data_IF_746087688088
#
_entry.id   IF_746087688088
#
_cell.length_a   1.000
_cell.length_b   1.000
_cell.length_c   1.000
_cell.angle_alpha   90.00
_cell.angle_beta   90.00
_cell.angle_gamma   90.00
#
_symmetry.space_group_name_H-M   'P 1'
#
loop_
_entity.id
_entity.type
_entity.pdbx_description
1 polymer ?
#
# COMPACT_ATOMS: atom_id res chain seq x y z
N UNK A 1 7.90 -23.98 21.24
CA UNK A 1 7.81 -22.39 21.72
C UNK A 1 8.83 -21.57 20.59
N UNK A 2 10.06 -22.11 20.26
CA UNK A 2 11.06 -21.77 19.89
C UNK A 2 10.54 -22.36 17.72
N UNK A 3 10.16 -23.20 17.54
CA UNK A 3 9.35 -23.38 16.56
C UNK A 3 8.49 -22.83 16.23
N UNK A 4 7.28 -22.75 17.26
CA UNK A 4 6.08 -21.84 16.74
C UNK A 4 6.43 -20.31 16.31
N UNK A 5 7.20 -19.69 16.80
CA UNK A 5 8.25 -18.38 16.41
C UNK A 5 8.85 -18.70 15.18
N UNK A 6 9.42 -19.35 14.63
CA UNK A 6 10.37 -19.66 13.67
C UNK A 6 9.09 -19.96 12.47
N UNK A 7 8.14 -20.21 12.47
CA UNK A 7 6.62 -20.46 11.95
C UNK A 7 5.99 -19.04 11.98
N UNK A 8 5.58 -18.20 13.11
CA UNK A 8 5.36 -17.00 12.44
C UNK A 8 6.20 -16.00 11.76
N UNK A 9 7.23 -16.01 11.83
CA UNK A 9 8.39 -15.31 11.41
C UNK A 9 7.96 -14.88 9.85
N UNK A 10 8.07 -15.94 9.15
CA UNK A 10 7.89 -15.43 7.66
C UNK A 10 6.39 -15.35 7.55
N UNK A 11 5.22 -15.18 7.79
CA UNK A 11 4.01 -14.74 7.89
C UNK A 11 3.90 -13.22 8.41
N UNK A 12 4.82 -13.02 9.52
CA UNK A 12 4.88 -11.69 9.79
C UNK A 12 5.42 -10.60 8.78
N UNK A 13 6.81 -10.98 8.56
CA UNK A 13 7.46 -10.53 7.23
C UNK A 13 6.67 -10.76 5.71
N UNK A 14 6.19 -11.14 5.73
CA UNK A 14 4.70 -11.42 4.67
C UNK A 14 4.20 -9.96 4.90
N UNK A 15 3.49 -10.20 5.93
CA UNK A 15 2.34 -9.10 6.72
C UNK A 15 2.83 -7.36 6.47
N UNK A 16 4.40 -7.51 6.96
CA UNK A 16 4.83 -6.08 7.16
C UNK A 16 5.22 -5.78 5.65
N UNK A 17 5.77 -6.57 4.30
CA UNK A 17 5.67 -6.32 2.96
C UNK A 17 4.85 -5.62 2.64
N UNK A 18 3.70 -6.43 2.55
CA UNK A 18 2.59 -5.78 2.09
C UNK A 18 1.84 -4.57 2.47
N UNK A 19 1.78 -4.10 4.07
CA UNK A 19 1.70 -3.38 4.54
C UNK A 19 2.21 -1.80 4.47
N UNK A 20 3.32 -2.18 4.14
CA UNK A 20 4.78 -1.18 3.91
C UNK A 20 4.25 -1.05 2.46
N UNK A 21 4.54 -1.59 1.79
CA UNK A 21 4.12 -1.28 0.08
C UNK A 21 2.78 -1.21 -0.22
N UNK A 22 1.85 -0.72 0.63
CA UNK A 22 0.51 -0.41 0.60
C UNK A 22 1.07 0.92 0.69
N UNK A 23 1.36 1.08 2.11
CA UNK A 23 1.56 2.95 2.68
C UNK A 23 2.35 3.66 1.70
N UNK A 24 3.47 3.02 0.82
CA UNK A 24 4.50 3.45 0.17
C UNK A 24 3.51 4.30 -1.19
N UNK A 25 3.23 2.92 -1.55
CA UNK A 25 1.92 3.36 -2.94
C UNK A 25 1.36 4.64 -2.94
N UNK A 26 0.41 4.18 -1.43
CA UNK A 26 -0.60 5.47 -0.90
C UNK A 26 -0.09 6.52 -0.82
N UNK A 27 1.60 6.91 -0.45
CA UNK A 27 2.29 8.05 -0.01
C UNK A 27 2.68 8.89 -1.24
N UNK A 28 3.08 7.74 -2.56
CA UNK A 28 3.53 7.85 -3.25
C UNK A 28 2.27 8.63 -4.06
N UNK A 29 0.97 8.10 -4.20
CA UNK A 29 0.33 8.25 -5.39
C UNK A 29 -0.19 9.72 -4.24
N UNK A 30 -0.35 10.29 -3.46
CA UNK A 30 -0.63 11.62 -3.10
C UNK A 30 0.38 12.42 -3.44
N UNK A 31 1.44 12.38 -3.30
CA UNK A 31 2.47 12.83 -3.80
C UNK A 31 2.46 13.30 -5.16
N UNK A 32 1.98 12.09 -6.25
CA UNK A 32 2.10 12.52 -7.50
C UNK A 32 0.58 13.39 -7.73
N UNK A 33 -0.21 13.26 -7.34
CA UNK A 33 -1.53 14.03 -7.13
C UNK A 33 -1.23 15.60 -6.86
N UNK A 34 -0.09 15.99 -5.67
CA UNK A 34 0.25 17.32 -5.88
C UNK A 34 0.81 17.73 -6.51
N UNK A 35 1.65 17.13 -7.85
CA UNK A 35 2.70 17.29 -9.07
C UNK A 35 1.55 17.63 -9.53
N UNK A 36 0.29 17.23 -9.77
CA UNK A 36 -0.04 16.89 -10.83
C UNK A 36 -1.24 18.20 -10.45
N UNK A 37 -1.52 18.69 -9.06
CA UNK A 37 -1.73 20.25 -9.03
C UNK A 37 -0.71 21.40 -9.44
N UNK A 38 0.50 20.94 -9.00
CA UNK A 38 1.59 22.57 -9.30
C UNK A 38 1.69 22.57 -11.02
N UNK A 39 1.09 21.46 -11.61
CA UNK A 39 1.49 21.45 -13.15
C UNK A 39 0.02 22.17 -13.99
N UNK A 40 -1.02 21.62 -13.46
CA UNK A 40 -2.30 22.14 -13.39
C UNK A 40 -1.53 23.97 -13.75
N UNK A 41 -0.98 24.38 -12.37
CA UNK A 41 -0.53 25.78 -12.01
C UNK A 41 0.11 26.25 -13.22
N UNK A 42 1.11 25.21 -13.79
CA UNK A 42 2.44 26.03 -14.84
C UNK A 42 1.36 26.17 -16.09
N UNK A 43 0.61 25.63 -16.14
CA UNK A 43 -0.84 25.78 -17.29
C UNK A 43 -0.79 24.49 -18.66
N UNK A 44 0.03 23.35 -18.33
CA UNK A 44 -0.34 22.23 -18.71
C UNK A 44 -1.04 21.10 -18.46
N UNK A 45 -2.11 20.95 -18.79
CA UNK A 45 -3.14 20.61 -18.38
C UNK A 45 -3.29 19.06 -19.15
N UNK A 46 -3.00 18.98 -19.83
CA UNK A 46 -2.20 17.77 -20.09
C UNK A 46 -1.66 16.30 -19.39
N UNK A 47 -0.08 17.17 -19.11
CA UNK A 47 0.73 16.63 -18.09
C UNK A 47 0.14 16.32 -16.47
N UNK A 48 -0.57 17.55 -16.39
CA UNK A 48 -1.08 17.44 -15.21
C UNK A 48 -2.51 15.93 -15.06
N UNK A 49 -3.23 16.24 -16.32
CA UNK A 49 -4.26 15.15 -16.02
C UNK A 49 -3.54 13.38 -16.34
N UNK A 50 -2.78 13.65 -16.59
CA UNK A 50 -1.76 12.07 -17.08
C UNK A 50 -1.07 11.44 -15.43
N UNK A 51 -0.68 12.70 -14.69
CA UNK A 51 -0.14 12.72 -13.39
C UNK A 51 -1.24 12.95 -12.36
N UNK A 52 -2.22 12.91 -12.89
CA UNK A 52 -3.66 13.03 -11.41
C UNK A 52 -4.04 11.33 -11.48
N UNK A 53 -4.29 10.90 -13.02
CA UNK A 53 -4.20 9.51 -13.60
C UNK A 53 -3.57 8.50 -12.71
N UNK A 54 -2.20 8.60 -12.70
CA UNK A 54 -0.72 8.01 -12.38
C UNK A 54 -1.12 7.78 -10.60
N UNK A 55 -1.73 9.19 -10.26
CA UNK A 55 -1.32 8.68 -9.16
C UNK A 55 -2.65 8.64 -7.87
N UNK A 56 -3.92 8.58 -8.56
CA UNK A 56 -4.80 7.94 -8.88
C UNK A 56 -4.84 6.67 -8.66
N UNK A 57 -4.32 5.86 -9.75
CA UNK A 57 -3.78 4.18 -9.72
C UNK A 57 -3.12 4.26 -8.75
N UNK A 58 -1.68 4.96 -7.89
CA UNK A 58 -1.20 4.29 -7.28
C UNK A 58 -1.93 4.33 -5.89
N UNK A 59 -2.87 5.35 -5.61
CA UNK A 59 -3.59 5.42 -4.74
C UNK A 59 -4.44 4.18 -4.80
N UNK A 60 -5.07 4.17 -5.83
CA UNK A 60 -5.84 2.71 -5.66
C UNK A 60 -5.83 1.07 -5.34
N UNK A 61 -4.38 0.98 -6.01
CA UNK A 61 -3.78 -0.70 -5.89
C UNK A 61 -2.84 -0.40 -4.85
N UNK A 62 -2.25 0.67 -3.93
CA UNK A 62 -1.81 0.22 -3.10
C UNK A 62 -2.23 -0.43 -2.06
N UNK A 63 -3.51 0.42 -1.49
CA UNK A 63 -4.76 -0.04 0.01
C UNK A 63 -5.74 -1.58 -1.04
N UNK A 64 -5.80 -1.22 -1.88
CA UNK A 64 -6.75 -2.04 -3.04
C UNK A 64 -6.33 -3.70 -2.84
N UNK A 65 -4.99 -3.71 -3.85
CA UNK A 65 -4.30 -4.68 -4.19
C UNK A 65 -3.51 -5.58 -2.76
N UNK A 66 -2.82 -4.47 -2.12
CA UNK A 66 -1.84 -5.57 -0.92
C UNK A 66 -2.97 -4.99 0.66
N UNK A 67 -3.44 -3.69 0.90
CA UNK A 67 -4.01 -4.04 2.02
C UNK A 67 -4.93 -5.14 1.97
N UNK A 68 -6.31 -4.43 1.33
CA UNK A 68 -7.50 -5.13 1.51
C UNK A 68 -7.07 -6.94 1.26
N UNK A 69 -6.59 -7.00 0.12
CA UNK A 69 -6.65 -8.37 -0.37
C UNK A 69 -5.78 -9.45 0.34
N UNK A 70 -4.55 -8.87 0.56
CA UNK A 70 -3.11 -9.77 1.04
C UNK A 70 -3.00 -9.43 2.46
N UNK A 71 -2.83 -8.06 2.92
CA UNK A 71 -2.57 -8.14 4.55
C UNK A 71 -3.24 -7.82 5.71
N UNK A 72 -4.84 -7.42 5.03
CA UNK A 72 -6.04 -7.75 6.13
C UNK A 72 -6.02 -9.59 5.95
N UNK A 73 -6.05 -9.93 5.54
CA UNK A 73 -6.76 -11.61 5.59
C UNK A 73 -5.70 -12.24 6.35
N UNK A 74 -4.43 -12.31 6.31
CA UNK A 74 -3.25 -12.20 6.45
C UNK A 74 -2.61 -12.00 8.36
N UNK A 75 -3.27 -10.56 8.54
CA UNK A 75 -3.06 -10.27 9.85
C UNK A 75 -4.01 -10.65 10.69
N UNK A 76 -5.30 -10.96 9.72
CA UNK A 76 -6.15 -11.90 10.54
C UNK A 76 -6.10 -13.22 10.98
N UNK A 77 -5.34 -14.32 10.17
CA UNK A 77 -5.00 -15.10 10.46
C UNK A 77 -3.72 -15.11 11.65
N UNK A 78 -2.96 -14.40 11.68
CA UNK A 78 -1.71 -14.05 12.26
C UNK A 78 -2.60 -13.56 13.78
N UNK A 79 -3.44 -12.70 13.79
CA UNK A 79 -4.19 -12.58 15.35
C UNK A 79 -5.10 -13.65 16.06
N UNK A 80 -5.23 -14.29 15.30
CA UNK A 80 -6.04 -15.84 15.17
C UNK A 80 -5.47 -16.42 16.28
N UNK A 81 -4.37 -17.04 15.43
CA UNK A 81 -3.16 -17.74 16.12
C UNK A 81 -2.48 -17.41 17.03
N UNK A 82 -2.15 -16.24 17.30
CA UNK A 82 -1.63 -15.49 18.65
C UNK A 82 -3.21 -15.47 20.04
N UNK A 83 -4.07 -15.71 19.54
CA UNK A 83 -5.02 -15.86 20.58
C UNK A 83 -5.38 -17.25 20.82
N UNK A 84 -5.09 -18.09 20.70
CA UNK A 84 -5.00 -19.62 20.95
C UNK A 84 -3.53 -19.73 21.67
#
# INVERSE_FOLDING_TARGET
>A
MLESLLELLPEFFSVLFFASGAAALSTLGVYIERLALETMATGDTVLALWLAVIGLMAFYFGPYLMGLTEALPRGKRLLARLAE
#
